data_IF_478658481397
#
_entry.id   IF_478658481397
#
_cell.length_a   1.000
_cell.length_b   1.000
_cell.length_c   1.000
_cell.angle_alpha   90.00
_cell.angle_beta   90.00
_cell.angle_gamma   90.00
#
_symmetry.space_group_name_H-M   'P 1'
#
loop_
_entity.id
_entity.type
_entity.pdbx_description
1 polymer ?
#
# COMPACT_ATOMS: atom_id res chain seq x y z
N UNK A 1 33.52 -25.24 -40.76
CA UNK A 1 34.28 -25.83 -40.49
C UNK A 1 35.65 -25.99 -39.76
N UNK A 2 36.08 -26.63 -38.61
CA UNK A 2 37.08 -26.93 -38.06
C UNK A 2 36.18 -26.62 -36.59
N UNK A 3 36.50 -27.51 -35.89
CA UNK A 3 37.47 -28.93 -34.79
C UNK A 3 37.42 -27.95 -33.49
N UNK A 4 37.31 -28.76 -31.90
CA UNK A 4 37.53 -30.30 -32.00
C UNK A 4 37.08 -30.95 -30.82
N UNK A 5 36.51 -32.16 -30.58
CA UNK A 5 36.07 -33.11 -29.40
C UNK A 5 37.37 -33.29 -28.95
N UNK A 6 37.69 -33.39 -27.40
CA UNK A 6 38.45 -34.53 -26.35
C UNK A 6 36.90 -35.04 -25.51
N UNK A 7 37.27 -36.59 -25.34
CA UNK A 7 36.13 -37.10 -24.71
C UNK A 7 37.49 -37.47 -23.13
N UNK A 8 36.84 -37.96 -22.02
CA UNK A 8 37.22 -39.32 -21.42
C UNK A 8 35.96 -39.29 -20.42
N UNK A 9 35.68 -40.37 -20.77
CA UNK A 9 34.44 -41.18 -20.27
C UNK A 9 34.80 -42.95 -20.46
N UNK A 10 35.04 -43.09 -19.94
CA UNK A 10 35.62 -44.87 -19.28
C UNK A 10 35.24 -44.83 -17.97
N UNK A 11 35.22 -45.89 -17.08
CA UNK A 11 34.00 -46.99 -16.84
C UNK A 11 33.81 -47.13 -15.72
N UNK A 12 32.21 -47.41 -15.70
CA UNK A 12 31.96 -48.45 -15.62
C UNK A 12 31.82 -49.10 -14.04
N UNK A 13 30.67 -49.79 -13.28
CA UNK A 13 30.95 -50.67 -12.79
C UNK A 13 28.81 -51.17 -12.30
N UNK A 14 28.32 -51.87 -12.98
CA UNK A 14 27.28 -52.77 -12.53
C UNK A 14 27.35 -53.13 -11.11
N UNK A 15 26.46 -52.69 -10.26
CA UNK A 15 26.10 -53.69 -9.43
C UNK A 15 24.44 -53.95 -9.66
N UNK A 16 23.84 -55.45 -9.16
CA UNK A 16 22.73 -55.81 -9.68
C UNK A 16 21.42 -55.06 -8.55
N UNK A 17 20.79 -55.01 -9.24
CA UNK A 17 18.99 -55.17 -9.11
C UNK A 17 19.14 -56.35 -7.57
N UNK A 18 18.72 -55.67 -6.36
CA UNK A 18 17.65 -56.73 -5.48
C UNK A 18 16.48 -55.90 -4.92
N UNK A 19 15.17 -56.04 -5.11
CA UNK A 19 14.43 -55.55 -4.46
C UNK A 19 14.58 -55.82 -2.82
N UNK A 20 14.92 -54.89 -2.07
CA UNK A 20 15.43 -54.42 -0.79
C UNK A 20 14.27 -53.55 -0.89
N UNK A 21 12.88 -54.17 0.03
CA UNK A 21 11.76 -52.96 0.73
C UNK A 21 12.41 -52.37 2.08
N UNK A 22 13.03 -50.97 1.53
CA UNK A 22 13.56 -49.92 2.67
C UNK A 22 11.93 -49.67 2.80
N UNK A 23 11.68 -49.45 3.62
CA UNK A 23 10.75 -48.54 4.37
C UNK A 23 11.04 -47.30 4.39
N UNK A 24 11.10 -46.52 3.31
CA UNK A 24 11.35 -45.15 3.71
C UNK A 24 10.46 -44.40 4.70
N UNK A 25 11.01 -44.43 5.76
CA UNK A 25 10.93 -43.46 6.97
C UNK A 25 10.75 -42.09 6.20
N UNK A 26 9.99 -41.24 6.70
CA UNK A 26 9.62 -40.12 6.39
C UNK A 26 10.76 -39.37 6.47
N UNK A 27 11.94 -38.60 5.75
CA UNK A 27 12.85 -38.08 6.50
C UNK A 27 12.24 -36.78 7.08
N UNK A 28 11.79 -36.47 8.38
CA UNK A 28 11.42 -35.46 9.33
C UNK A 28 12.57 -34.41 8.52
N UNK A 29 11.75 -33.35 8.13
CA UNK A 29 12.75 -32.08 7.81
C UNK A 29 13.59 -31.75 8.93
N UNK A 30 15.15 -31.60 7.96
CA UNK A 30 15.96 -31.07 9.59
C UNK A 30 15.49 -30.01 10.15
N UNK A 31 15.17 -30.01 11.13
CA UNK A 31 14.87 -28.51 12.07
C UNK A 31 16.52 -28.10 12.02
N UNK A 32 16.99 -26.84 11.38
CA UNK A 32 17.97 -26.46 11.50
C UNK A 32 17.41 -24.93 13.11
N UNK A 33 17.35 -26.24 14.05
CA UNK A 33 17.20 -25.76 15.22
C UNK A 33 17.93 -25.17 16.30
N UNK A 34 17.67 -23.77 16.72
CA UNK A 34 18.33 -23.01 17.89
C UNK A 34 16.75 -23.34 18.56
N UNK A 35 16.80 -22.88 20.14
CA UNK A 35 16.05 -22.82 20.55
C UNK A 35 14.87 -21.90 20.50
N UNK A 36 13.91 -22.39 20.15
CA UNK A 36 12.73 -21.38 19.95
C UNK A 36 12.09 -20.77 21.42
N UNK A 37 12.23 -20.00 21.64
CA UNK A 37 11.82 -18.76 22.41
C UNK A 37 10.22 -18.74 22.86
N UNK A 38 10.10 -19.01 23.35
CA UNK A 38 8.34 -18.96 23.62
C UNK A 38 7.80 -17.89 23.99
N UNK A 39 6.75 -17.76 23.47
CA UNK A 39 5.94 -16.07 23.91
C UNK A 39 6.53 -14.94 22.77
N UNK A 40 7.77 -15.09 22.24
CA UNK A 40 8.10 -14.20 21.09
C UNK A 40 7.22 -14.54 19.61
N UNK A 41 7.03 -13.60 18.95
CA UNK A 41 6.69 -14.14 18.02
C UNK A 41 6.73 -12.71 16.94
N UNK A 42 6.85 -12.66 15.12
CA UNK A 42 7.10 -11.73 14.44
C UNK A 42 5.77 -11.67 13.16
N UNK A 43 5.61 -10.29 13.13
CA UNK A 43 4.56 -9.97 12.05
C UNK A 43 4.86 -9.10 11.45
N UNK A 44 4.24 -8.54 10.00
CA UNK A 44 4.44 -7.48 9.41
C UNK A 44 3.00 -7.20 8.83
N UNK A 45 2.65 -6.08 9.58
CA UNK A 45 0.96 -5.50 9.48
C UNK A 45 1.11 -5.18 7.97
N UNK A 46 1.75 -3.99 7.33
CA UNK A 46 1.20 -4.13 5.98
C UNK A 46 1.32 -5.42 5.55
N UNK A 47 1.91 -6.23 5.24
CA UNK A 47 1.92 -6.66 4.68
C UNK A 47 0.33 -7.88 4.53
N UNK A 48 -0.11 -7.99 6.19
CA UNK A 48 -1.09 -9.03 6.67
C UNK A 48 -2.42 -8.14 6.05
N UNK A 49 -2.68 -6.62 6.36
CA UNK A 49 -3.06 -5.29 5.72
C UNK A 49 -3.79 -5.86 4.14
N UNK A 50 -2.49 -5.80 3.48
CA UNK A 50 -2.32 -6.08 1.80
C UNK A 50 -2.95 -7.56 1.52
N UNK A 51 -3.26 -8.54 2.58
CA UNK A 51 -3.06 -9.88 2.57
C UNK A 51 -4.76 -9.72 2.62
N UNK A 52 -5.13 -9.32 3.67
CA UNK A 52 -6.35 -9.32 4.19
C UNK A 52 -7.41 -9.67 2.83
N UNK A 53 -8.50 -10.29 2.91
CA UNK A 53 -9.77 -10.61 1.68
C UNK A 53 -10.42 -9.70 1.53
N UNK A 54 -10.47 -8.40 2.33
CA UNK A 54 -11.51 -7.11 2.61
C UNK A 54 -10.69 -6.10 1.42
N UNK A 55 -9.07 -6.34 1.84
CA UNK A 55 -8.37 -5.30 1.03
C UNK A 55 -8.00 -5.74 -0.44
N UNK A 56 -8.51 -7.40 -0.48
CA UNK A 56 -7.80 -7.70 -1.82
C UNK A 56 -9.59 -7.55 -2.77
N UNK A 57 -10.54 -7.99 -2.31
CA UNK A 57 -12.04 -7.61 -3.04
C UNK A 57 -12.06 -6.00 -2.91
N UNK A 58 -11.61 -5.54 -2.48
CA UNK A 58 -11.82 -3.81 -2.28
C UNK A 58 -10.57 -3.35 -3.85
N UNK A 59 -9.44 -4.20 -3.70
CA UNK A 59 -9.30 -3.80 -4.86
C UNK A 59 -9.69 -4.23 -6.45
N UNK A 60 -10.50 -5.47 -6.24
CA UNK A 60 -11.30 -5.82 -7.45
C UNK A 60 -12.81 -5.22 -8.14
N UNK A 61 -12.78 -4.74 -6.60
CA UNK A 61 -14.10 -3.96 -7.10
C UNK A 61 -14.13 -2.40 -7.03
N UNK A 62 -13.15 -1.80 -6.52
CA UNK A 62 -12.72 -0.40 -6.69
C UNK A 62 -12.93 0.31 -8.15
N UNK A 63 -11.92 -0.55 -9.05
CA UNK A 63 -12.44 -0.20 -10.55
C UNK A 63 -13.45 -0.14 -11.51
N UNK A 64 -14.45 -0.97 -10.44
CA UNK A 64 -15.76 -1.28 -11.18
C UNK A 64 -17.33 -0.09 -10.36
N UNK A 65 -16.77 -0.12 -9.19
CA UNK A 65 -17.55 1.05 -8.13
C UNK A 65 -17.36 2.45 -8.67
N UNK A 66 -16.15 2.76 -9.02
CA UNK A 66 -15.38 4.34 -9.56
C UNK A 66 -15.07 4.16 -10.83
N UNK A 67 -16.51 2.99 -11.46
CA UNK A 67 -15.81 3.12 -13.28
C UNK A 67 -16.08 4.15 -13.93
N UNK A 68 -17.51 5.06 -13.74
CA UNK A 68 -17.67 6.46 -14.22
C UNK A 68 -16.65 7.27 -13.67
N UNK A 69 -15.91 8.10 -12.69
CA UNK A 69 -14.89 8.74 -12.34
C UNK A 69 -13.73 8.28 -13.26
N UNK A 70 -13.29 7.05 -13.04
CA UNK A 70 -12.41 6.81 -13.93
C UNK A 70 -12.56 7.08 -15.57
N UNK A 71 -13.69 6.54 -16.07
CA UNK A 71 -13.99 7.33 -17.66
C UNK A 71 -13.53 8.29 -17.70
N UNK A 72 -14.91 9.37 -16.65
CA UNK A 72 -14.42 10.60 -17.04
C UNK A 72 -13.31 11.16 -16.82
N UNK A 73 -12.31 10.80 -15.98
CA UNK A 73 -10.77 11.36 -15.80
C UNK A 73 -9.90 11.16 -17.10
N UNK A 74 -10.37 9.58 -18.03
CA UNK A 74 -9.69 8.91 -19.11
C UNK A 74 -10.21 10.26 -20.17
N UNK A 75 -11.33 10.53 -20.45
CA UNK A 75 -12.18 11.56 -21.37
C UNK A 75 -11.75 12.66 -21.38
N UNK A 76 -11.40 13.45 -19.90
CA UNK A 76 -10.77 14.38 -19.61
C UNK A 76 -9.44 14.82 -19.54
N UNK A 77 -8.54 13.51 -19.87
CA UNK A 77 -7.41 13.18 -19.88
C UNK A 77 -6.87 13.42 -21.42
N UNK A 78 -7.67 12.48 -22.76
CA UNK A 78 -7.92 12.60 -23.99
C UNK A 78 -8.07 14.27 -24.36
N UNK A 79 -9.18 14.76 -24.09
CA UNK A 79 -9.29 16.14 -24.41
C UNK A 79 -8.19 17.00 -24.10
N UNK A 80 -7.50 17.51 -23.00
CA UNK A 80 -6.28 17.62 -22.64
C UNK A 80 -5.27 17.74 -23.22
N UNK A 81 -5.15 16.37 -23.73
CA UNK A 81 -3.97 15.95 -24.96
C UNK A 81 -4.23 16.29 -26.29
N UNK A 82 -5.46 16.44 -26.52
CA UNK A 82 -5.96 16.67 -27.48
C UNK A 82 -5.85 18.36 -28.04
N UNK A 83 -6.39 19.12 -26.95
CA UNK A 83 -5.97 20.45 -26.79
C UNK A 83 -4.75 21.03 -27.16
N UNK A 84 -3.41 19.74 -26.01
CA UNK A 84 -2.02 20.84 -26.18
C UNK A 84 -1.57 19.94 -27.44
N UNK A 85 -1.75 19.33 -28.46
CA UNK A 85 -1.12 18.82 -29.39
C UNK A 85 -0.57 19.47 -30.44
N UNK A 86 -2.04 20.66 -30.92
CA UNK A 86 -1.64 21.58 -31.20
C UNK A 86 -1.24 22.78 -31.22
N UNK A 87 -1.13 22.86 -30.03
CA UNK A 87 0.39 24.28 -29.20
C UNK A 87 1.53 23.66 -28.78
N UNK A 88 1.77 22.60 -29.25
CA UNK A 88 3.40 22.04 -29.01
C UNK A 88 3.35 22.12 -30.79
N UNK A 89 2.75 21.82 -31.48
CA UNK A 89 2.98 21.79 -33.16
C UNK A 89 3.30 23.41 -33.25
N UNK A 90 2.76 24.21 -32.80
CA UNK A 90 2.92 25.75 -33.03
C UNK A 90 3.79 26.20 -32.45
N UNK A 91 4.05 26.14 -30.97
CA UNK A 91 5.45 26.19 -30.31
C UNK A 91 6.57 26.13 -31.43
N UNK A 92 6.63 23.92 -31.51
CA UNK A 92 7.77 23.83 -32.41
C UNK A 92 7.78 24.54 -33.81
N UNK A 93 6.80 25.06 -34.54
CA UNK A 93 7.04 25.63 -35.46
C UNK A 93 7.53 26.86 -35.85
N UNK A 94 6.91 27.55 -34.80
CA UNK A 94 7.02 29.09 -34.79
C UNK A 94 8.51 29.23 -33.86
N UNK A 95 9.37 28.01 -33.37
CA UNK A 95 10.71 27.85 -32.91
C UNK A 95 11.55 28.11 -33.90
N UNK A 96 11.65 27.51 -34.46
CA UNK A 96 12.03 26.92 -35.99
C UNK A 96 11.88 28.33 -36.90
N UNK A 97 11.12 28.93 -37.06
CA UNK A 97 10.93 30.14 -37.91
C UNK A 97 12.30 30.95 -38.11
N UNK A 98 12.76 31.82 -38.83
CA UNK A 98 13.44 32.46 -39.64
C UNK A 98 13.92 33.70 -38.45
N UNK A 99 12.63 34.02 -38.10
CA UNK A 99 12.99 34.97 -36.93
C UNK A 99 11.98 34.96 -35.77
N UNK A 100 12.46 33.85 -34.83
CA UNK A 100 10.79 33.92 -33.77
C UNK A 100 11.04 34.95 -32.87
N UNK A 101 9.51 35.32 -32.67
CA UNK A 101 9.22 36.61 -31.54
C UNK A 101 9.02 35.59 -30.45
N UNK A 102 10.12 36.14 -29.44
CA UNK A 102 10.58 36.39 -27.89
C UNK A 102 8.96 36.27 -27.35
N UNK A 103 8.44 37.20 -27.34
CA UNK A 103 7.07 37.45 -26.69
C UNK A 103 5.99 36.12 -26.90
N UNK A 104 6.17 35.82 -28.11
CA UNK A 104 4.90 35.10 -28.63
C UNK A 104 5.05 33.78 -27.98
N UNK A 105 6.49 32.89 -27.88
CA UNK A 105 6.96 31.87 -27.81
C UNK A 105 6.69 31.56 -26.15
N UNK A 106 7.19 32.72 -25.17
CA UNK A 106 6.75 32.49 -23.95
C UNK A 106 5.25 32.65 -23.45
N UNK A 107 4.50 33.21 -24.35
CA UNK A 107 2.74 33.44 -24.08
C UNK A 107 2.41 31.55 -24.28
N UNK A 108 3.04 31.16 -25.55
CA UNK A 108 2.40 29.79 -25.80
C UNK A 108 2.73 28.68 -24.95
N UNK A 109 3.78 28.92 -24.34
CA UNK A 109 4.57 28.34 -23.42
C UNK A 109 4.20 28.19 -21.88
N UNK A 110 3.39 29.72 -21.54
CA UNK A 110 3.41 30.15 -20.50
C UNK A 110 1.31 29.55 -20.26
N UNK A 111 0.78 29.70 -22.09
CA UNK A 111 -0.37 28.39 -21.73
C UNK A 111 -0.74 27.10 -21.97
N UNK A 112 0.19 26.79 -22.23
CA UNK A 112 0.79 25.38 -22.68
C UNK A 112 0.99 24.99 -21.16
N UNK A 113 1.73 25.16 -20.06
CA UNK A 113 1.92 24.91 -18.57
C UNK A 113 0.63 25.38 -18.13
N UNK A 114 0.02 26.74 -18.14
CA UNK A 114 -1.46 26.77 -17.58
C UNK A 114 -2.46 25.55 -17.79
N UNK A 115 -2.49 25.39 -19.06
CA UNK A 115 -3.66 24.23 -19.70
C UNK A 115 -3.22 22.44 -18.88
N UNK A 116 -1.52 22.26 -18.80
CA UNK A 116 -1.52 21.09 -17.95
C UNK A 116 -1.52 21.15 -16.57
N UNK A 117 -1.15 22.70 -15.94
CA UNK A 117 -1.57 22.31 -14.28
C UNK A 117 -3.29 22.15 -14.09
N UNK A 118 -3.74 22.87 -14.86
CA UNK A 118 -5.39 23.07 -14.85
C UNK A 118 -5.82 21.78 -14.93
N UNK A 119 -5.24 21.05 -16.22
CA UNK A 119 -5.86 19.67 -16.43
C UNK A 119 -5.28 18.56 -15.59
N UNK A 120 -4.21 18.62 -14.75
CA UNK A 120 -3.72 18.11 -13.44
C UNK A 120 -4.61 18.40 -12.35
N UNK A 121 -4.86 19.14 -12.20
CA UNK A 121 -5.97 19.67 -11.03
C UNK A 121 -7.32 18.89 -11.12
N UNK A 122 -7.99 19.14 -12.12
CA UNK A 122 -9.12 18.73 -12.65
C UNK A 122 -9.41 16.89 -12.21
N UNK A 123 -8.24 15.96 -13.34
CA UNK A 123 -8.08 14.74 -13.26
C UNK A 123 -7.91 14.32 -11.51
N UNK A 124 -7.10 14.72 -11.04
CA UNK A 124 -6.77 14.72 -9.15
C UNK A 124 -8.12 15.06 -8.55
N UNK A 125 -9.20 15.92 -8.78
CA UNK A 125 -10.45 16.61 -8.02
C UNK A 125 -11.44 15.05 -8.94
N UNK A 126 -11.55 14.71 -9.76
CA UNK A 126 -12.28 13.20 -10.37
C UNK A 126 -11.81 12.31 -9.67
N UNK A 127 -10.30 11.92 -9.75
CA UNK A 127 -9.92 11.31 -9.17
C UNK A 127 -9.99 10.87 -7.30
N UNK A 128 -10.27 12.16 -6.97
CA UNK A 128 -10.44 11.90 -5.60
C UNK A 128 -11.04 11.35 -4.84
N UNK A 129 -12.40 10.40 -5.13
CA UNK A 129 -13.28 9.98 -4.74
C UNK A 129 -12.34 7.92 -4.14
N UNK A 130 -11.74 8.49 -5.40
CA UNK A 130 -11.17 7.27 -5.56
C UNK A 130 -9.50 6.99 -4.52
N UNK A 131 -9.07 8.09 -4.54
CA UNK A 131 -8.33 7.95 -3.43
C UNK A 131 -8.75 8.01 -1.86
N UNK A 132 -10.10 8.48 -1.81
CA UNK A 132 -10.93 8.76 -0.42
C UNK A 132 -11.73 7.38 -0.16
N UNK A 133 -11.74 6.40 -1.20
CA UNK A 133 -11.81 4.76 -1.02
C UNK A 133 -11.17 4.44 -0.42
N UNK A 134 -10.00 4.48 -0.83
CA UNK A 134 -8.51 3.69 -0.46
C UNK A 134 -8.01 3.80 1.17
N UNK A 135 -8.35 4.91 1.25
CA UNK A 135 -7.99 5.53 3.14
C UNK A 135 -9.07 4.49 3.87
N UNK A 136 -10.56 4.78 3.40
CA UNK A 136 -11.45 4.42 4.05
C UNK A 136 -11.53 2.44 4.13
N UNK A 137 -10.72 2.06 3.04
CA UNK A 137 -11.06 0.59 3.46
C UNK A 137 -9.73 0.26 4.07
N UNK A 138 -8.61 1.27 4.72
CA UNK A 138 -7.50 0.78 5.13
C UNK A 138 -8.06 1.29 6.60
N UNK A 139 -8.66 2.20 6.82
CA UNK A 139 -9.19 2.60 8.11
C UNK A 139 -9.70 1.35 8.68
N UNK A 140 -10.79 1.10 8.00
CA UNK A 140 -11.78 -0.27 8.18
C UNK A 140 -10.87 -1.34 8.59
N UNK A 141 -9.97 -1.56 7.76
CA UNK A 141 -8.82 -2.78 8.04
C UNK A 141 -8.07 -2.84 9.16
N UNK A 142 -7.46 -1.57 9.32
CA UNK A 142 -6.93 -0.68 10.53
C UNK A 142 -7.63 -1.12 12.04
N UNK A 143 -8.92 -1.07 11.39
CA UNK A 143 -9.34 -1.00 13.09
C UNK A 143 -9.57 -2.18 13.71
N UNK A 144 -9.60 -2.89 13.11
CA UNK A 144 -9.51 -4.93 13.16
C UNK A 144 -8.27 -5.42 13.59
N UNK A 145 -7.29 -4.91 13.18
CA UNK A 145 -5.52 -5.05 13.15
C UNK A 145 -5.38 -5.74 14.61
N UNK A 146 -5.51 -4.65 15.22
CA UNK A 146 -5.45 -4.92 16.78
C UNK A 146 -5.80 -5.93 17.60
N UNK A 147 -7.00 -6.37 17.42
CA UNK A 147 -8.31 -6.89 17.46
C UNK A 147 -7.44 -8.55 17.09
N UNK A 148 -7.42 -8.79 15.73
CA UNK A 148 -7.20 -9.84 15.14
C UNK A 148 -5.48 -10.17 15.94
N UNK A 149 -4.67 -9.40 15.78
CA UNK A 149 -3.18 -9.68 16.85
C UNK A 149 -3.36 -10.50 18.05
N UNK A 150 -4.32 -9.87 18.86
CA UNK A 150 -4.79 -9.80 19.81
C UNK A 150 -5.13 -11.43 20.23
N UNK A 151 -6.18 -11.91 19.05
CA UNK A 151 -6.65 -13.02 19.24
C UNK A 151 -5.33 -14.00 18.61
N UNK A 152 -4.73 -13.65 17.69
CA UNK A 152 -3.99 -14.77 17.34
C UNK A 152 -2.57 -15.00 18.51
N UNK A 153 -2.21 -13.72 19.18
CA UNK A 153 -1.35 -14.04 20.25
C UNK A 153 -2.00 -14.64 21.31
N UNK A 154 -3.39 -14.72 22.20
CA UNK A 154 -3.64 -15.63 22.81
C UNK A 154 -3.86 -17.14 22.45
N UNK A 155 -4.08 -17.55 21.02
CA UNK A 155 -4.38 -18.41 20.30
C UNK A 155 -2.90 -18.95 20.24
N UNK A 156 -1.56 -18.83 19.91
CA UNK A 156 -0.34 -18.50 20.18
C UNK A 156 0.10 -18.78 21.47
N UNK A 157 -0.15 -18.15 22.30
CA UNK A 157 0.44 -18.12 23.76
C UNK A 157 1.27 -17.47 23.40
N UNK A 158 1.67 -16.40 22.39
CA UNK A 158 2.29 -15.03 22.62
C UNK A 158 2.15 -14.00 23.50
N UNK A 159 3.05 -13.22 23.87
CA UNK A 159 3.28 -12.08 24.94
C UNK A 159 3.97 -10.81 24.09
N UNK A 160 4.84 -11.33 23.08
CA UNK A 160 5.25 -10.03 22.40
C UNK A 160 5.68 -10.44 20.92
N UNK A 161 4.78 -9.05 20.08
CA UNK A 161 5.12 -9.65 18.71
C UNK A 161 6.01 -8.30 18.22
N UNK A 162 6.82 -8.38 17.53
CA UNK A 162 8.08 -7.63 16.84
C UNK A 162 7.21 -7.27 15.40
N UNK A 163 7.47 -6.17 15.08
CA UNK A 163 6.97 -5.77 14.11
C UNK A 163 8.55 -6.48 12.76
N UNK A 164 8.30 -7.05 11.70
CA UNK A 164 9.20 -7.80 10.66
C UNK A 164 10.59 -6.58 10.47
N UNK A 165 10.47 -5.27 10.20
CA UNK A 165 11.05 -4.64 9.52
C UNK A 165 11.66 -3.90 10.50
N UNK A 166 11.83 -4.47 11.60
CA UNK A 166 12.94 -4.37 13.13
C UNK A 166 13.53 -5.42 13.18
N UNK A 167 13.45 -6.53 12.64
CA UNK A 167 14.09 -7.99 12.86
C UNK A 167 14.86 -8.49 11.39
N UNK A 168 16.27 -8.22 11.97
CA UNK A 168 17.00 -8.87 10.37
C UNK A 168 16.83 -10.08 10.04
N UNK A 169 16.54 -11.46 10.61
CA UNK A 169 16.45 -12.66 10.70
C UNK A 169 15.41 -13.52 11.63
N UNK A 170 14.11 -14.11 11.22
CA UNK A 170 13.64 -15.20 12.60
C UNK A 170 13.31 -16.35 11.75
N UNK A 171 13.33 -17.33 12.55
CA UNK A 171 12.45 -18.78 12.10
C UNK A 171 11.14 -17.98 11.80
N UNK A 172 10.65 -19.07 10.48
CA UNK A 172 9.35 -19.47 10.41
C UNK A 172 8.24 -20.08 11.30
N UNK A 173 8.51 -20.07 12.53
CA UNK A 173 7.85 -20.50 13.58
C UNK A 173 7.94 -19.09 14.26
N UNK A 174 8.44 -18.12 14.43
CA UNK A 174 8.40 -17.08 14.85
C UNK A 174 7.26 -16.52 14.20
N UNK A 175 6.89 -17.18 12.65
CA UNK A 175 6.03 -15.62 11.99
C UNK A 175 4.01 -15.83 12.52
N UNK A 176 3.90 -14.79 13.22
CA UNK A 176 2.88 -14.88 13.42
C UNK A 176 1.24 -14.46 12.28
N UNK A 177 1.97 -14.26 11.01
CA UNK A 177 1.08 -13.64 9.65
C UNK A 177 -0.19 -14.54 9.32
N UNK A 178 0.25 -15.69 9.25
CA UNK A 178 -0.91 -16.47 8.60
C UNK A 178 -2.15 -15.90 9.86
N UNK A 179 -1.55 -16.32 10.92
CA UNK A 179 -2.57 -16.22 12.18
C UNK A 179 -3.33 -15.48 12.48
N UNK A 180 -2.40 -13.91 12.28
CA UNK A 180 -3.20 -12.77 12.31
C UNK A 180 -4.36 -12.64 11.27
N UNK A 181 -3.68 -12.46 9.73
CA UNK A 181 -4.40 -12.75 8.56
C UNK A 181 -5.63 -13.73 8.79
N UNK A 182 -5.81 -14.49 9.11
CA UNK A 182 -7.39 -15.52 9.32
C UNK A 182 -7.69 -15.13 10.91
N UNK A 183 -7.53 -14.49 11.80
CA UNK A 183 -8.67 -13.80 12.64
C UNK A 183 -9.21 -12.45 12.19
N UNK A 184 -8.14 -11.50 11.29
CA UNK A 184 -8.68 -10.46 10.56
C UNK A 184 -9.58 -11.01 9.24
N UNK A 185 -9.32 -11.95 8.75
CA UNK A 185 -10.50 -12.21 7.52
C UNK A 185 -11.73 -12.70 8.09
N UNK A 186 -11.82 -13.57 9.84
CA UNK A 186 -12.99 -13.31 10.61
C UNK A 186 -13.83 -12.17 10.65
N UNK A 187 -13.18 -10.84 11.58
CA UNK A 187 -13.41 -9.84 12.03
C UNK A 187 -13.80 -8.96 10.69
N UNK A 188 -13.36 -9.07 9.38
CA UNK A 188 -13.33 -8.13 8.58
C UNK A 188 -13.31 -8.79 6.92
N UNK A 189 -14.36 -9.75 6.61
CA UNK A 189 -14.62 -10.69 5.25
C UNK A 189 -14.32 -9.72 4.32
N UNK A 190 -15.06 -8.40 4.35
CA UNK A 190 -15.36 -7.21 3.35
C UNK A 190 -14.96 -6.34 3.70
N UNK A 191 -14.49 -4.85 3.27
CA UNK A 191 -15.01 -3.85 3.43
C UNK A 191 -15.90 -2.82 2.46
N UNK A 192 -16.28 -1.69 3.02
CA UNK A 192 -16.53 -0.92 2.07
C UNK A 192 -16.02 0.27 1.56
N UNK A 193 -16.33 -0.15 0.29
CA UNK A 193 -15.23 1.35 -1.61
C UNK A 193 -16.20 2.56 -0.80
N UNK A 194 -17.42 2.68 -0.51
CA UNK A 194 -17.87 4.60 -0.59
C UNK A 194 -17.80 4.66 0.79
N UNK A 195 -16.98 5.73 0.96
CA UNK A 195 -16.90 6.62 2.73
C UNK A 195 -18.67 7.20 2.72
N UNK A 196 -19.24 6.79 3.77
CA UNK A 196 -20.01 7.92 4.23
C UNK A 196 -20.20 9.33 3.98
N UNK A 197 -21.41 9.77 3.77
CA UNK A 197 -21.12 11.53 3.66
C UNK A 197 -21.20 12.36 4.54
N UNK A 198 -20.13 12.92 4.66
CA UNK A 198 -19.42 13.54 5.87
C UNK A 198 -18.20 12.85 6.46
N UNK A 199 -17.86 11.79 5.88
CA UNK A 199 -16.37 11.03 6.61
C UNK A 199 -15.24 11.55 5.92
N UNK A 200 -14.41 12.04 7.01
CA UNK A 200 -13.10 12.24 6.78
C UNK A 200 -12.21 11.75 7.67
N UNK A 201 -11.07 11.12 6.71
CA UNK A 201 -9.60 10.61 6.93
C UNK A 201 -9.14 10.35 8.77
N UNK A 202 -8.65 9.67 9.43
CA UNK A 202 -8.60 9.83 10.55
C UNK A 202 -7.30 10.86 10.64
N UNK A 203 -6.19 11.14 9.67
CA UNK A 203 -5.31 11.98 10.23
C UNK A 203 -5.79 13.72 10.01
N UNK A 204 -7.47 14.18 8.94
CA UNK A 204 -7.81 15.23 9.12
C UNK A 204 -8.50 15.48 10.14
N UNK A 205 -9.51 14.19 10.56
CA UNK A 205 -9.82 14.60 12.11
C UNK A 205 -9.31 14.81 13.56
N UNK A 206 -7.94 13.89 13.63
CA UNK A 206 -6.91 14.43 14.66
C UNK A 206 -6.45 15.83 14.53
N UNK A 207 -5.89 16.08 12.97
CA UNK A 207 -5.44 17.76 12.88
C UNK A 207 -6.95 18.70 13.33
N UNK A 208 -8.33 18.03 12.67
CA UNK A 208 -9.51 19.28 13.29
C UNK A 208 -9.63 19.24 15.11
N UNK A 209 -9.58 18.24 15.72
CA UNK A 209 -9.46 17.55 16.88
C UNK A 209 -8.33 19.01 17.98
N UNK A 210 -7.53 18.91 16.94
CA UNK A 210 -6.20 19.65 17.36
C UNK A 210 -6.25 21.06 17.83
N UNK A 211 -6.45 21.34 16.84
CA UNK A 211 -7.19 22.83 16.22
C UNK A 211 -8.18 23.24 16.97
N UNK A 212 -9.11 22.60 17.58
CA UNK A 212 -10.34 22.59 18.33
C UNK A 212 -9.88 22.79 19.70
N UNK A 213 -9.12 22.16 20.19
CA UNK A 213 -8.48 21.56 21.66
C UNK A 213 -7.54 23.13 21.75
N UNK A 214 -7.02 23.84 20.72
CA UNK A 214 -5.46 24.78 20.89
C UNK A 214 -6.56 26.14 20.99
N UNK A 215 -7.92 26.30 20.31
CA UNK A 215 -8.99 27.47 20.27
C UNK A 215 -9.41 27.64 21.72
N UNK A 216 -9.78 26.08 22.13
CA UNK A 216 -10.06 26.27 23.39
C UNK A 216 -9.67 26.56 24.65
N UNK A 217 -8.53 25.96 24.33
CA UNK A 217 -7.59 26.55 25.47
C UNK A 217 -7.10 28.02 25.37
N UNK A 218 -7.55 28.51 24.44
CA UNK A 218 -6.95 29.80 24.59
C UNK A 218 -8.10 30.83 24.77
N UNK A 219 -9.18 30.22 24.86
CA UNK A 219 -10.52 30.91 25.40
C UNK A 219 -11.03 30.87 26.69
N UNK A 220 -10.22 30.02 27.17
CA UNK A 220 -10.68 30.34 29.36
C UNK A 220 -9.43 31.55 29.09
N UNK A 221 -10.78 32.49 29.87
CA UNK A 221 -9.94 33.72 30.38
C UNK A 221 -9.63 33.34 32.08
N UNK A 222 -8.71 33.97 32.39
CA UNK A 222 -7.94 33.89 33.74
C UNK A 222 -9.21 34.26 34.39
N UNK A 223 -9.73 33.31 35.29
CA UNK A 223 -10.78 33.37 36.20
C UNK A 223 -10.67 32.89 37.78
N UNK A 224 -8.63 32.91 37.70
CA UNK A 224 -7.98 32.85 39.11
C UNK A 224 -7.23 33.52 39.31
N UNK A 225 -7.77 34.46 40.60
CA UNK A 225 -7.21 34.75 41.36
C UNK A 225 -7.53 36.31 41.93
N UNK A 226 -8.77 36.76 42.95
CA UNK A 226 -8.28 37.40 43.63
C UNK A 226 -8.95 36.95 45.61
N UNK A 227 -8.24 36.60 46.26
CA UNK A 227 -8.64 36.43 47.04
C UNK A 227 -8.99 37.63 48.25
N UNK A 228 -9.45 38.56 48.20
CA UNK A 228 -9.59 39.97 48.83
C UNK A 228 -10.04 39.58 50.43
N UNK A 229 -9.12 39.60 51.17
CA UNK A 229 -9.39 39.67 52.20
C UNK A 229 -10.52 40.32 52.74
N UNK A 230 -10.92 39.84 54.50
CA UNK A 230 -10.98 40.29 55.66
C UNK A 230 -11.27 39.60 56.29
#
# INVERSE_FOLDING_TARGET
MITRIASALVAGLLVSVAPQAMAAAPAAPAATGGVVAAGIAVANPPAIVASSSAYQTAQQQRPVTYKAQIDQANTRKNQITAQLQPLYAKLEADSKAPKPDQAALRQQYAQIQQIEQAGQREIQQILEPLQLSEQYVLEQIGDKLDDATQSAMTKRKISLVLDSQSVIKADQAYNLNQDILTELNALIPSAQLVPPAGWLPRAQREQQAQQQAAQAAAAQPDNKKAPVGR
#
